data_IF_368012410643
#
_entry.id   IF_368012410643
#
_cell.length_a   1.000
_cell.length_b   1.000
_cell.length_c   1.000
_cell.angle_alpha   90.00
_cell.angle_beta   90.00
_cell.angle_gamma   90.00
#
_symmetry.space_group_name_H-M   'P 1'
#
loop_
_entity.id
_entity.type
_entity.pdbx_description
1 polymer ?
#
# COMPACT_ATOMS: atom_id res chain seq x y z
N UNK A 1 55.24 22.03 6.28
CA UNK A 1 53.89 22.93 6.45
C UNK A 1 52.89 20.75 5.95
N UNK A 2 52.48 20.73 7.23
CA UNK A 2 51.55 19.66 6.78
C UNK A 2 51.32 19.43 8.71
N UNK A 3 50.34 19.99 8.82
CA UNK A 3 49.59 20.11 10.05
C UNK A 3 48.23 20.59 10.06
N UNK A 4 47.51 21.50 9.09
CA UNK A 4 46.21 22.23 8.85
C UNK A 4 44.86 21.34 8.14
N UNK A 5 45.44 20.41 7.00
CA UNK A 5 44.63 19.93 6.30
C UNK A 5 44.14 18.68 6.96
N UNK A 6 44.45 17.87 7.78
CA UNK A 6 44.29 16.44 7.96
C UNK A 6 43.31 16.60 9.46
N UNK A 7 42.92 18.16 10.17
CA UNK A 7 41.69 18.13 11.10
C UNK A 7 40.39 18.24 10.84
N UNK A 8 40.52 18.73 9.48
CA UNK A 8 39.10 19.12 8.79
C UNK A 8 38.38 17.92 8.63
N UNK A 9 39.11 17.24 7.77
CA UNK A 9 38.33 15.83 7.08
C UNK A 9 37.99 15.08 8.68
N UNK A 10 38.38 15.27 9.90
CA UNK A 10 37.51 14.36 11.32
C UNK A 10 36.01 15.35 11.19
N UNK A 11 36.29 16.54 11.05
CA UNK A 11 34.87 17.23 11.76
C UNK A 11 33.94 16.94 10.29
N UNK A 12 33.89 16.43 9.26
CA UNK A 12 33.32 16.18 8.03
C UNK A 12 32.49 14.97 7.97
N UNK A 13 33.54 13.77 8.61
CA UNK A 13 32.94 12.74 8.48
C UNK A 13 31.34 12.57 10.17
N UNK A 14 31.43 13.52 11.07
CA UNK A 14 30.44 12.98 11.67
C UNK A 14 29.60 13.90 11.57
N UNK A 15 28.99 14.46 10.69
CA UNK A 15 28.08 15.16 10.38
C UNK A 15 26.78 14.25 9.46
N UNK A 16 27.75 12.46 9.10
CA UNK A 16 26.51 11.58 8.54
C UNK A 16 25.79 11.26 9.72
N UNK A 17 24.92 11.89 10.13
CA UNK A 17 24.18 11.83 11.04
C UNK A 17 23.28 10.64 10.30
N UNK A 18 23.31 9.91 10.58
CA UNK A 18 22.67 8.36 11.24
C UNK A 18 20.65 8.96 10.26
N UNK A 19 20.80 8.37 9.60
CA UNK A 19 19.80 8.13 8.70
C UNK A 19 19.09 7.41 9.62
N UNK A 20 17.98 7.55 10.17
CA UNK A 20 17.55 7.13 11.33
C UNK A 20 15.92 6.75 10.61
N UNK A 21 16.02 4.99 9.62
CA UNK A 21 15.16 4.63 8.89
C UNK A 21 14.25 4.45 9.94
N UNK A 22 13.49 5.27 10.03
CA UNK A 22 11.71 5.00 10.43
C UNK A 22 10.99 3.85 10.03
N UNK A 23 11.34 2.71 9.77
CA UNK A 23 10.29 1.55 9.69
C UNK A 23 9.35 1.44 10.35
N UNK A 24 8.38 2.30 9.94
CA UNK A 24 6.67 2.39 10.74
C UNK A 24 6.82 0.94 10.78
N UNK A 25 6.75 -0.22 11.49
CA UNK A 25 5.98 -1.81 11.80
C UNK A 25 4.62 -1.43 11.38
N UNK A 26 3.91 -0.89 10.47
CA UNK A 26 2.62 -0.86 10.04
C UNK A 26 2.55 -2.34 9.73
N UNK A 27 1.21 -2.84 10.99
CA UNK A 27 0.92 -4.23 10.43
C UNK A 27 0.37 -4.48 9.22
N UNK A 28 0.39 -5.31 8.79
CA UNK A 28 -0.67 -5.86 6.94
C UNK A 28 -1.65 -6.62 8.08
N UNK A 29 -2.48 -5.73 7.50
CA UNK A 29 -4.32 -6.42 7.69
C UNK A 29 -5.00 -7.05 6.50
N UNK A 30 -5.86 -7.84 6.83
CA UNK A 30 -6.69 -8.44 5.43
C UNK A 30 -8.08 -8.41 6.05
N UNK A 31 -8.98 -8.24 5.33
CA UNK A 31 -10.30 -8.08 5.34
C UNK A 31 -11.36 -8.68 4.20
N UNK A 32 -12.23 -8.78 4.15
CA UNK A 32 -13.55 -9.34 3.18
C UNK A 32 -14.29 -8.43 3.05
N UNK A 33 -15.10 -8.26 1.74
CA UNK A 33 -16.34 -7.28 1.81
C UNK A 33 -16.68 -6.92 0.29
N UNK A 34 -17.69 -6.21 -0.26
CA UNK A 34 -18.26 -6.31 -0.71
C UNK A 34 -17.87 -4.83 -1.13
N UNK A 35 -17.30 -4.51 -3.06
CA UNK A 35 -17.31 -3.26 -2.87
C UNK A 35 -18.42 -2.12 -2.89
N UNK A 36 -19.19 -0.96 -3.12
CA UNK A 36 -19.82 -0.16 -2.29
C UNK A 36 -19.67 0.68 -3.89
N UNK A 37 -18.99 1.25 -3.90
CA UNK A 37 -18.67 2.45 -4.89
C UNK A 37 -16.89 2.60 -5.03
N UNK A 38 -16.64 3.06 -6.64
CA UNK A 38 -15.26 3.34 -7.07
C UNK A 38 -15.30 5.01 -7.24
N UNK A 39 -14.15 5.15 -6.66
CA UNK A 39 -13.60 6.51 -7.14
C UNK A 39 -12.89 6.55 -8.22
N UNK A 40 -12.64 7.43 -9.42
CA UNK A 40 -11.48 7.41 -10.04
C UNK A 40 -10.23 8.10 -10.10
N UNK A 41 -10.47 9.11 -9.20
CA UNK A 41 -9.50 10.23 -8.61
C UNK A 41 -9.78 10.50 -7.41
N UNK A 42 -8.95 10.24 -6.32
CA UNK A 42 -7.80 9.29 -6.86
C UNK A 42 -8.47 7.54 -6.86
N UNK A 43 -7.73 6.60 -7.47
CA UNK A 43 -8.20 5.56 -7.43
C UNK A 43 -8.45 4.54 -6.38
N UNK A 44 -9.69 4.24 -5.73
CA UNK A 44 -9.74 3.82 -4.40
C UNK A 44 -11.22 3.20 -4.76
N UNK A 45 -11.39 2.65 -4.30
CA UNK A 45 -12.69 1.82 -3.95
C UNK A 45 -13.16 1.13 -2.46
N UNK A 46 -14.43 2.00 -2.24
CA UNK A 46 -15.12 1.38 -1.20
C UNK A 46 -15.51 0.19 -0.92
N UNK A 47 -15.58 -0.70 0.07
CA UNK A 47 -15.40 -1.98 0.35
C UNK A 47 -16.15 -2.00 1.38
N UNK A 48 -17.38 -2.14 1.98
CA UNK A 48 -18.50 -2.08 3.06
C UNK A 48 -18.36 -0.90 3.35
N UNK A 49 -18.08 0.07 4.33
CA UNK A 49 -17.79 1.51 4.71
C UNK A 49 -16.19 1.86 4.71
N UNK A 50 -15.34 1.11 4.36
CA UNK A 50 -14.01 1.31 3.89
C UNK A 50 -13.55 2.05 2.95
N UNK A 51 -12.43 2.92 3.13
CA UNK A 51 -12.49 3.31 1.73
C UNK A 51 -10.66 2.84 1.54
N UNK A 52 -10.94 2.19 0.19
CA UNK A 52 -9.02 1.48 0.37
C UNK A 52 -8.65 2.61 -1.08
N UNK A 53 -7.33 2.94 -0.97
CA UNK A 53 -6.67 3.13 -2.13
C UNK A 53 -6.06 2.28 -2.70
N UNK A 54 -5.98 2.37 -3.94
CA UNK A 54 -5.28 1.40 -4.90
C UNK A 54 -4.53 2.36 -5.89
N UNK A 55 -3.09 1.98 -5.48
CA UNK A 55 -1.61 2.45 -6.25
C UNK A 55 -1.82 2.03 -7.36
N UNK A 56 -0.48 2.15 -7.84
CA UNK A 56 0.37 1.42 -9.09
C UNK A 56 0.76 0.54 -8.27
N UNK A 57 1.78 0.05 -7.45
CA UNK A 57 2.25 -0.73 -6.87
C UNK A 57 1.02 -1.83 -6.47
N UNK A 58 -0.29 -1.37 -5.96
CA UNK A 58 -1.20 -2.23 -5.80
C UNK A 58 -1.54 -3.54 -6.87
N UNK A 59 -1.10 -4.77 -5.99
CA UNK A 59 -1.29 -6.33 -6.96
C UNK A 59 -2.70 -6.59 -6.90
N UNK A 60 -3.13 -6.18 -8.36
CA UNK A 60 -4.77 -6.74 -8.37
C UNK A 60 -4.49 -8.74 -8.80
N UNK A 61 -5.55 -9.12 -8.13
CA UNK A 61 -5.72 -10.43 -8.94
C UNK A 61 -7.06 -11.11 -8.94
N UNK A 62 -7.08 -12.23 -9.57
CA UNK A 62 -8.16 -13.20 -9.83
C UNK A 62 -7.62 -14.20 -8.99
N UNK A 63 -8.68 -15.56 -8.10
CA UNK A 63 -8.32 -16.09 -6.88
C UNK A 63 -7.12 -17.35 -7.89
N UNK A 64 -7.00 -17.42 -8.87
CA UNK A 64 -5.52 -17.96 -10.07
C UNK A 64 -4.50 -17.66 -10.06
N UNK A 65 -4.28 -16.05 -9.15
CA UNK A 65 -3.29 -15.46 -9.10
C UNK A 65 -2.93 -15.03 -10.51
N UNK A 66 -3.97 -14.55 -11.45
CA UNK A 66 -3.47 -13.90 -12.83
C UNK A 66 -3.82 -12.41 -12.08
N UNK A 67 -3.20 -11.36 -12.89
CA UNK A 67 -3.28 -10.13 -12.81
C UNK A 67 -4.80 -9.83 -13.43
N UNK A 68 -5.38 -8.87 -12.94
CA UNK A 68 -6.87 -8.20 -13.37
C UNK A 68 -6.30 -6.27 -12.97
N UNK A 69 -6.90 -5.97 -14.13
CA UNK A 69 -7.42 -4.52 -14.04
C UNK A 69 -8.11 -3.89 -12.99
N UNK A 70 -7.59 -2.82 -12.65
CA UNK A 70 -8.51 -1.92 -11.70
C UNK A 70 -10.18 -1.72 -12.32
N UNK A 71 -10.28 -1.90 -13.60
CA UNK A 71 -11.19 -1.66 -14.28
C UNK A 71 -12.40 -2.76 -14.12
N UNK A 72 -12.09 -4.07 -13.77
CA UNK A 72 -12.97 -5.02 -12.85
C UNK A 72 -13.25 -5.21 -11.64
N UNK A 73 -12.42 -4.02 -10.72
CA UNK A 73 -13.02 -4.30 -9.12
C UNK A 73 -14.40 -3.31 -9.30
N UNK A 74 -15.52 -4.02 -9.90
CA UNK A 74 -16.92 -3.64 -10.53
C UNK A 74 -17.44 -3.67 -9.10
N UNK A 75 -18.39 -2.80 -8.75
CA UNK A 75 -19.65 -2.39 -7.42
C UNK A 75 -20.20 -3.94 -7.26
N UNK A 76 -20.65 -4.16 -6.55
CA UNK A 76 -21.12 -5.41 -5.85
C UNK A 76 -20.17 -6.86 -6.34
N UNK A 77 -19.19 -6.76 -6.83
CA UNK A 77 -17.89 -7.40 -6.60
C UNK A 77 -17.39 -7.76 -5.30
N UNK A 78 -17.31 -8.89 -4.60
CA UNK A 78 -16.78 -9.51 -3.52
C UNK A 78 -15.10 -9.40 -4.01
N UNK A 79 -14.37 -9.26 -2.74
CA UNK A 79 -13.46 -9.00 -2.76
C UNK A 79 -12.22 -9.29 -1.49
N UNK A 80 -10.92 -9.13 -1.32
CA UNK A 80 -10.60 -9.86 -0.17
C UNK A 80 -8.73 -8.39 -0.23
N UNK A 81 -8.87 -7.80 0.61
CA UNK A 81 -8.14 -6.38 0.71
C UNK A 81 -6.91 -6.84 1.43
N UNK A 82 -5.63 -6.59 1.48
CA UNK A 82 -4.47 -6.72 2.26
C UNK A 82 -4.15 -5.33 2.08
N UNK A 83 -3.70 -4.84 3.19
CA UNK A 83 -2.71 -3.46 3.09
C UNK A 83 -2.67 -3.09 4.71
N UNK A 84 -2.52 -1.70 4.28
CA UNK A 84 -1.95 -0.96 5.53
C UNK A 84 -3.34 -0.18 6.25
N UNK A 85 -3.36 0.19 7.24
CA UNK A 85 -4.60 0.61 7.82
C UNK A 85 -3.95 2.50 7.92
N UNK A 86 -3.98 3.31 7.79
CA UNK A 86 -3.69 4.82 7.58
C UNK A 86 -4.44 5.85 8.59
N UNK A 87 -5.45 5.21 8.55
CA UNK A 87 -6.82 5.23 9.59
C UNK A 87 -7.87 4.42 9.60
N UNK A 88 -8.91 4.76 10.70
CA UNK A 88 -10.03 4.37 10.81
C UNK A 88 -10.92 3.71 9.68
N UNK A 89 -11.10 4.43 8.48
CA UNK A 89 -11.43 3.90 7.73
C UNK A 89 -11.12 3.88 6.45
N UNK A 90 -9.76 4.44 6.62
CA UNK A 90 -9.05 4.65 4.93
C UNK A 90 -7.23 3.18 5.21
N UNK A 91 -7.63 2.70 3.92
CA UNK A 91 -6.29 1.63 4.10
C UNK A 91 -5.42 1.79 2.74
N UNK A 92 -4.36 1.64 2.55
CA UNK A 92 -3.68 1.76 1.58
C UNK A 92 -3.56 0.20 0.78
N UNK A 93 -4.00 -0.34 -0.10
CA UNK A 93 -3.86 -1.70 -0.67
C UNK A 93 -3.03 -1.96 -1.02
N UNK A 94 -1.73 -2.98 -0.40
CA UNK A 94 -1.08 -3.63 -1.45
C UNK A 94 -1.13 -5.48 -2.31
N UNK A 95 -2.64 -5.52 -2.19
CA UNK A 95 -2.92 -6.58 -2.76
C UNK A 95 -4.79 -7.11 -2.62
N UNK A 96 -5.76 -7.07 -3.78
CA UNK A 96 -6.49 -6.92 -3.55
C UNK A 96 -7.07 -8.51 -4.90
N UNK A 97 -7.60 -9.16 -3.87
CA UNK A 97 -8.07 -10.84 -4.78
C UNK A 97 -9.70 -10.43 -5.24
N UNK A 98 -10.09 -11.09 -6.65
CA UNK A 98 -11.37 -11.06 -6.10
C UNK A 98 -11.75 -12.51 -6.02
N UNK A 99 -12.92 -12.55 -5.32
CA UNK A 99 -13.56 -13.50 -5.41
C UNK A 99 -14.26 -14.42 -6.44
N UNK A 100 -14.80 -15.56 -6.84
CA UNK A 100 -15.08 -16.18 -8.03
C UNK A 100 -16.41 -15.83 -7.79
N UNK A 101 -16.92 -15.73 -8.97
CA UNK A 101 -18.32 -15.56 -8.85
C UNK A 101 -19.06 -17.25 -8.28
N UNK A 102 -19.81 -17.39 -7.57
CA UNK A 102 -20.61 -18.47 -7.01
C UNK A 102 -21.20 -19.19 -7.87
N UNK A 103 -20.99 -20.46 -7.95
CA UNK A 103 -21.67 -21.70 -9.10
C UNK A 103 -22.86 -21.23 -9.08
N UNK A 104 -23.44 -21.24 -9.85
CA UNK A 104 -25.00 -21.30 -10.03
C UNK A 104 -25.72 -22.53 -10.61
#
# INVERSE_FOLDING_TARGET
>A
MASVAVLLVAALCLLSLTSVSFAQDQKLVSFHGVIRDRLQQPKSIRVEDIVVEVRSTTAIRDPRGNPVPFEDLQVSKEVTVKGYATSIRYFVAQEIILTPPLPR
#
